data_IF_003765149946
#
_entry.id   IF_003765149946
#
_cell.length_a   1.000
_cell.length_b   1.000
_cell.length_c   1.000
_cell.angle_alpha   90.00
_cell.angle_beta   90.00
_cell.angle_gamma   90.00
#
_symmetry.space_group_name_H-M   'P 1'
#
loop_
_entity.id
_entity.type
_entity.pdbx_description
1 polymer ?
#
# COMPACT_ATOMS: atom_id res chain seq x y z
N UNK A 1 50.77 13.51 0.62
CA UNK A 1 49.33 13.77 1.56
C UNK A 1 48.47 12.21 1.50
N UNK A 2 48.83 11.61 2.76
CA UNK A 2 48.12 10.48 3.38
C UNK A 2 46.83 10.75 4.16
N UNK A 3 45.46 10.68 3.56
CA UNK A 3 44.26 10.85 4.43
C UNK A 3 44.03 9.89 4.82
N UNK A 4 44.26 9.97 6.57
CA UNK A 4 44.08 9.01 7.93
C UNK A 4 42.21 9.25 7.37
N UNK A 5 41.51 7.62 7.33
CA UNK A 5 40.10 7.65 7.42
C UNK A 5 40.20 7.39 9.07
N UNK A 6 39.35 8.51 9.94
CA UNK A 6 38.83 8.21 11.02
C UNK A 6 37.46 7.48 11.23
N UNK A 7 37.57 6.46 11.41
CA UNK A 7 36.54 5.32 11.88
C UNK A 7 36.03 5.99 13.44
N UNK A 8 34.45 6.64 13.30
CA UNK A 8 34.22 7.06 14.43
C UNK A 8 33.56 5.99 15.46
N UNK A 9 33.77 5.80 16.97
CA UNK A 9 33.43 5.69 17.93
C UNK A 9 32.15 4.32 17.89
N UNK A 10 32.10 3.49 19.17
CA UNK A 10 31.33 2.38 19.01
C UNK A 10 30.38 2.62 19.64
N UNK A 11 29.32 2.21 20.04
CA UNK A 11 27.89 1.58 20.23
C UNK A 11 27.76 2.03 22.16
N UNK A 12 27.01 2.63 22.28
CA UNK A 12 26.88 2.80 24.41
C UNK A 12 26.12 1.68 24.68
N UNK A 13 26.76 1.15 25.64
CA UNK A 13 26.66 -0.17 26.33
C UNK A 13 25.42 0.22 26.92
N UNK A 14 24.34 -0.69 27.35
CA UNK A 14 23.44 -0.48 27.82
C UNK A 14 23.75 -1.14 29.55
N UNK A 15 23.39 0.10 30.63
CA UNK A 15 23.45 -0.11 31.80
C UNK A 15 22.36 -1.19 32.72
N UNK A 16 22.74 -2.08 32.94
CA UNK A 16 22.01 -3.25 33.62
C UNK A 16 23.18 -4.49 34.00
N UNK A 17 23.18 -4.34 35.38
CA UNK A 17 24.23 -4.99 36.03
C UNK A 17 25.34 -6.08 34.91
N UNK A 18 26.23 -5.33 34.20
CA UNK A 18 27.21 -6.02 33.67
C UNK A 18 28.26 -6.50 34.13
N UNK A 19 28.74 -7.87 34.17
CA UNK A 19 29.52 -8.23 33.79
C UNK A 19 30.44 -8.29 32.46
N UNK A 20 31.09 -7.65 32.27
CA UNK A 20 31.91 -7.20 31.10
C UNK A 20 32.58 -8.44 30.75
N UNK A 21 33.22 -8.03 29.47
CA UNK A 21 33.36 -9.32 28.58
C UNK A 21 34.93 -9.46 29.39
N UNK A 22 35.63 -8.32 29.78
CA UNK A 22 37.03 -8.28 30.41
C UNK A 22 36.97 -8.93 31.83
N UNK A 23 35.47 -8.59 32.24
CA UNK A 23 35.50 -9.31 33.58
C UNK A 23 35.83 -10.76 33.66
N UNK A 24 34.57 -11.44 33.26
CA UNK A 24 35.04 -12.44 32.40
C UNK A 24 36.19 -13.48 31.97
N UNK A 25 37.10 -12.81 31.36
CA UNK A 25 37.90 -13.33 30.89
C UNK A 25 39.07 -13.13 31.88
N UNK A 26 38.98 -11.79 32.65
CA UNK A 26 39.84 -12.17 34.24
C UNK A 26 39.66 -13.35 35.48
N UNK A 27 38.50 -13.72 35.34
CA UNK A 27 38.11 -14.64 36.19
C UNK A 27 37.95 -16.35 35.33
N UNK A 28 38.35 -16.12 34.23
CA UNK A 28 39.02 -17.19 33.05
C UNK A 28 40.51 -17.44 33.57
N UNK A 29 40.58 -16.33 33.45
CA UNK A 29 42.85 -16.38 33.31
C UNK A 29 43.01 -16.89 34.48
N UNK A 30 42.08 -15.80 35.96
CA UNK A 30 42.15 -16.70 37.60
C UNK A 30 42.32 -18.41 37.27
N UNK A 31 40.97 -18.76 37.21
CA UNK A 31 40.96 -20.38 37.05
C UNK A 31 42.15 -21.25 36.25
N UNK A 32 41.97 -20.49 35.16
CA UNK A 32 42.93 -21.62 34.17
C UNK A 32 44.47 -21.11 34.69
N UNK A 33 44.82 -20.69 35.57
CA UNK A 33 46.10 -20.37 36.35
C UNK A 33 46.10 -20.93 37.22
N UNK A 34 44.94 -21.65 38.09
CA UNK A 34 44.85 -22.66 39.17
C UNK A 34 44.83 -23.82 38.71
N UNK A 35 44.58 -24.08 37.73
CA UNK A 35 44.35 -25.77 36.87
C UNK A 35 45.19 -26.56 36.43
N UNK A 36 46.12 -25.04 36.27
CA UNK A 36 47.26 -25.37 35.07
C UNK A 36 47.12 -25.95 33.44
N UNK A 37 46.28 -25.11 33.13
CA UNK A 37 45.95 -25.09 31.84
C UNK A 37 47.04 -25.13 30.87
N UNK A 38 46.98 -25.34 29.63
CA UNK A 38 48.67 -24.56 28.65
C UNK A 38 48.42 -23.92 28.29
N UNK A 39 48.48 -22.79 27.47
CA UNK A 39 48.47 -21.49 26.44
C UNK A 39 48.10 -21.93 25.42
N UNK A 40 48.23 -23.03 24.56
CA UNK A 40 47.40 -23.94 23.21
C UNK A 40 46.36 -24.46 23.56
N UNK A 41 45.15 -24.60 24.63
CA UNK A 41 44.64 -24.82 24.97
C UNK A 41 43.43 -23.37 25.38
N UNK A 42 44.09 -22.60 26.13
CA UNK A 42 43.61 -21.29 26.67
C UNK A 42 43.08 -20.62 25.13
N UNK A 43 44.26 -20.58 24.27
CA UNK A 43 44.11 -19.93 23.03
C UNK A 43 43.25 -20.69 21.95
N UNK A 44 42.83 -21.69 22.21
CA UNK A 44 41.90 -22.73 21.39
C UNK A 44 40.18 -22.39 21.90
N UNK A 45 40.88 -22.12 23.11
CA UNK A 45 39.45 -21.98 23.86
C UNK A 45 38.88 -20.36 23.28
N UNK A 46 39.67 -19.31 23.33
CA UNK A 46 39.32 -18.24 23.31
C UNK A 46 39.14 -17.71 21.94
N UNK A 47 39.25 -18.70 21.19
CA UNK A 47 39.74 -18.46 19.44
C UNK A 47 38.10 -18.90 19.66
N UNK A 48 37.61 -20.34 20.11
CA UNK A 48 36.45 -20.69 19.70
C UNK A 48 35.41 -19.27 20.10
N UNK A 49 35.37 -19.00 21.59
CA UNK A 49 34.59 -17.52 21.67
C UNK A 49 34.74 -16.62 20.89
N UNK A 50 35.27 -16.62 20.13
CA UNK A 50 35.57 -15.22 18.71
C UNK A 50 34.90 -16.08 17.71
N UNK A 51 35.22 -17.10 16.75
CA UNK A 51 34.03 -17.45 16.29
C UNK A 51 32.59 -17.82 16.34
N UNK A 52 32.43 -18.00 17.87
CA UNK A 52 31.15 -17.59 17.82
C UNK A 52 30.50 -16.57 17.96
N UNK A 53 31.36 -15.53 18.76
CA UNK A 53 30.88 -14.14 18.57
C UNK A 53 30.91 -13.19 17.24
N UNK A 54 31.81 -14.21 16.29
CA UNK A 54 31.65 -13.50 14.79
C UNK A 54 30.74 -14.07 13.88
N UNK A 55 30.42 -15.34 14.47
CA UNK A 55 28.95 -15.82 13.92
C UNK A 55 27.97 -15.29 14.44
N UNK A 56 27.37 -14.91 15.60
CA UNK A 56 26.27 -13.82 15.96
C UNK A 56 26.34 -12.76 15.32
N UNK A 57 27.56 -11.92 14.99
CA UNK A 57 27.59 -10.76 14.30
C UNK A 57 27.17 -10.62 13.13
N UNK A 58 27.94 -11.97 12.16
CA UNK A 58 27.31 -12.68 10.45
C UNK A 58 25.80 -12.35 10.61
N UNK A 59 25.15 -13.20 11.68
CA UNK A 59 24.09 -13.64 11.59
C UNK A 59 22.82 -12.32 11.87
N UNK A 60 23.26 -11.58 12.69
CA UNK A 60 22.64 -10.31 13.10
C UNK A 60 22.55 -9.46 11.55
N UNK A 61 23.59 -9.30 10.89
CA UNK A 61 24.21 -8.12 10.11
C UNK A 61 23.13 -9.02 8.66
N UNK A 62 22.98 -9.87 8.80
CA UNK A 62 22.41 -10.85 7.75
C UNK A 62 20.82 -10.10 7.40
N UNK A 63 20.09 -10.44 8.86
CA UNK A 63 18.44 -10.14 9.00
C UNK A 63 19.01 -8.91 9.01
N UNK A 64 19.70 -7.62 9.74
CA UNK A 64 19.44 -6.57 9.52
C UNK A 64 19.27 -6.00 7.55
N UNK A 65 20.50 -6.66 6.92
CA UNK A 65 20.45 -6.69 5.70
C UNK A 65 18.80 -7.21 4.85
N UNK A 66 18.66 -7.97 5.49
CA UNK A 66 17.35 -9.17 4.89
C UNK A 66 15.79 -8.14 5.32
N UNK A 67 15.80 -7.22 6.34
CA UNK A 67 14.90 -6.37 6.77
C UNK A 67 14.94 -4.90 6.35
N UNK A 68 16.06 -5.08 5.60
CA UNK A 68 16.40 -3.35 4.73
C UNK A 68 15.78 -3.87 3.12
N UNK A 69 15.85 -4.95 2.47
CA UNK A 69 15.49 -5.53 1.78
C UNK A 69 14.00 -5.34 1.59
N UNK A 70 13.36 -6.08 2.50
CA UNK A 70 11.96 -6.04 2.79
C UNK A 70 11.73 -4.57 2.38
N UNK A 71 11.93 -3.41 3.57
CA UNK A 71 11.56 -2.09 3.39
C UNK A 71 11.73 -1.53 2.15
N UNK A 72 12.68 -1.96 1.18
CA UNK A 72 12.77 -1.54 0.07
C UNK A 72 11.91 -1.98 -1.15
N UNK A 73 11.74 -3.43 -1.14
CA UNK A 73 10.75 -4.01 -1.77
C UNK A 73 9.23 -3.02 -1.63
N UNK A 74 8.78 -2.97 -0.25
CA UNK A 74 7.53 -2.56 0.14
C UNK A 74 7.11 -1.19 -0.49
N UNK A 75 8.35 -0.28 -0.45
CA UNK A 75 8.30 0.95 -0.90
C UNK A 75 8.21 0.90 -2.42
N UNK A 76 9.00 -0.25 -3.36
CA UNK A 76 8.61 -0.51 -4.62
C UNK A 76 7.03 -0.55 -5.22
N UNK A 77 6.52 -1.72 -4.33
CA UNK A 77 5.32 -2.04 -4.25
C UNK A 77 4.24 -1.07 -4.18
N UNK A 78 4.82 -0.22 -2.83
CA UNK A 78 3.57 1.11 -2.83
C UNK A 78 3.65 2.29 -3.77
N UNK A 79 4.86 2.59 -4.60
CA UNK A 79 5.18 3.35 -5.48
C UNK A 79 4.45 3.01 -6.63
N UNK A 80 4.70 1.66 -6.77
CA UNK A 80 3.80 0.86 -8.44
C UNK A 80 2.46 1.01 -8.11
N UNK A 81 1.41 0.44 -6.91
CA UNK A 81 0.07 0.69 -6.63
C UNK A 81 -0.24 2.25 -6.57
N UNK A 82 0.16 3.15 -5.84
CA UNK A 82 0.01 4.38 -6.06
C UNK A 82 -0.11 4.96 -7.73
N UNK A 83 0.72 4.50 -8.63
CA UNK A 83 0.80 4.62 -9.93
C UNK A 83 -0.42 4.12 -10.51
N UNK A 84 -0.68 2.90 -9.89
CA UNK A 84 -1.84 2.34 -11.12
C UNK A 84 -3.31 3.11 -10.76
N UNK A 85 -3.13 3.19 -9.39
CA UNK A 85 -4.45 3.76 -8.68
C UNK A 85 -4.68 5.02 -9.40
N UNK A 86 -3.90 5.70 -9.06
CA UNK A 86 -3.84 7.55 -9.97
C UNK A 86 -4.20 7.11 -11.29
N UNK A 87 -3.54 6.16 -12.24
CA UNK A 87 -3.92 5.96 -13.72
C UNK A 87 -5.53 5.75 -13.72
N UNK A 88 -5.71 4.66 -12.85
CA UNK A 88 -7.49 4.54 -13.06
C UNK A 88 -8.02 5.62 -12.38
N UNK A 89 -8.07 6.06 -11.31
CA UNK A 89 -8.50 7.17 -11.06
C UNK A 89 -8.82 8.83 -11.89
N UNK A 90 -7.38 8.93 -13.05
CA UNK A 90 -7.30 10.33 -13.80
C UNK A 90 -6.75 10.97 -12.50
N UNK A 91 -6.33 11.22 -11.43
CA UNK A 91 -6.25 11.88 -10.08
C UNK A 91 -4.60 11.65 -9.85
N UNK A 92 -4.06 13.45 -9.79
CA UNK A 92 -2.97 13.69 -9.28
C UNK A 92 -2.43 13.67 -8.15
N UNK A 93 -1.59 12.49 -7.40
CA UNK A 93 -1.10 12.65 -6.08
C UNK A 93 0.22 13.56 -5.81
N UNK A 94 -0.27 14.43 -5.01
CA UNK A 94 1.45 15.32 -5.08
C UNK A 94 2.16 14.95 -3.67
N UNK A 95 2.16 13.70 -4.08
CA UNK A 95 3.43 12.67 -3.53
C UNK A 95 4.57 12.47 -3.94
N UNK A 96 5.35 12.94 -4.03
CA UNK A 96 6.79 12.59 -4.65
C UNK A 96 7.48 11.00 -4.66
N UNK A 97 7.68 10.29 -5.18
CA UNK A 97 7.86 8.78 -5.32
C UNK A 97 9.25 9.15 -4.74
N UNK A 98 8.67 7.77 -3.89
CA UNK A 98 9.97 7.56 -2.78
C UNK A 98 10.95 6.98 -2.35
N UNK A 99 11.73 7.60 -3.96
CA UNK A 99 13.33 7.68 -4.45
C UNK A 99 13.70 9.14 -3.85
N UNK A 100 12.71 9.99 -4.27
CA UNK A 100 12.46 11.48 -3.80
C UNK A 100 12.41 11.50 -2.84
N UNK A 101 12.14 11.16 -1.69
CA UNK A 101 11.71 11.31 -0.53
C UNK A 101 12.74 11.44 0.55
N UNK A 102 12.83 12.40 1.63
CA UNK A 102 14.37 12.42 2.23
C UNK A 102 13.41 11.86 3.58
N UNK A 103 15.05 10.89 4.51
CA UNK A 103 14.28 9.98 5.83
C UNK A 103 15.17 8.88 5.53
N UNK A 104 14.96 8.14 6.40
CA UNK A 104 15.00 6.60 6.58
C UNK A 104 13.83 5.89 5.61
N UNK A 105 13.80 4.60 5.93
CA UNK A 105 13.00 3.53 4.79
C UNK A 105 11.54 3.79 5.50
N UNK A 106 11.90 3.63 7.21
CA UNK A 106 10.63 3.19 7.54
C UNK A 106 10.03 4.90 7.77
N UNK A 107 10.54 6.09 8.18
CA UNK A 107 9.92 7.07 7.80
C UNK A 107 9.41 7.52 6.32
N UNK A 108 9.93 7.10 5.38
CA UNK A 108 9.13 6.98 4.10
C UNK A 108 8.03 6.67 4.01
N UNK A 109 7.74 4.97 4.62
CA UNK A 109 6.39 4.04 4.49
C UNK A 109 5.66 4.86 5.06
N UNK A 110 6.01 5.12 6.45
CA UNK A 110 5.14 6.27 7.69
C UNK A 110 4.29 7.12 6.94
N UNK A 111 5.25 7.83 5.64
CA UNK A 111 4.44 8.97 4.80
C UNK A 111 3.30 8.63 3.92
N UNK A 112 4.33 7.17 3.35
CA UNK A 112 3.30 6.82 2.30
C UNK A 112 1.76 5.68 2.55
N UNK A 113 1.96 4.59 3.60
CA UNK A 113 0.71 4.16 3.97
C UNK A 113 -0.65 5.32 3.97
N UNK A 114 -0.44 6.25 4.85
CA UNK A 114 -1.92 6.80 4.64
C UNK A 114 -2.37 7.57 3.56
N UNK A 115 -1.24 7.63 2.84
CA UNK A 115 -2.01 8.35 1.05
C UNK A 115 -2.27 6.87 0.36
N UNK A 116 -1.57 6.51 0.55
CA UNK A 116 -2.40 4.84 -0.05
C UNK A 116 -3.55 4.00 0.14
N UNK A 117 -3.67 4.61 1.82
CA UNK A 117 -5.11 4.58 2.21
C UNK A 117 -6.11 5.11 1.62
N UNK A 118 -5.60 6.31 1.73
CA UNK A 118 -6.49 7.47 1.21
C UNK A 118 -7.20 7.39 -0.31
N UNK A 119 -5.92 6.87 -1.15
CA UNK A 119 -6.54 6.88 -2.88
C UNK A 119 -6.74 5.27 -2.94
N UNK A 120 -6.94 4.56 -2.05
CA UNK A 120 -8.07 3.20 -2.17
C UNK A 120 -8.91 3.57 -1.69
N UNK A 121 -9.28 4.87 -0.47
CA UNK A 121 -10.73 4.61 0.06
C UNK A 121 -11.70 5.55 -1.33
N UNK A 122 -10.65 6.41 -1.90
CA UNK A 122 -11.22 7.37 -3.28
C UNK A 122 -11.99 6.37 -4.14
N UNK A 123 -10.76 4.90 -4.73
CA UNK A 123 -11.31 4.23 -5.32
C UNK A 123 -12.39 3.19 -5.37
N UNK A 124 -12.33 3.23 -3.90
CA UNK A 124 -14.00 2.33 -3.73
C UNK A 124 -15.25 3.35 -3.71
N UNK A 125 -14.75 4.13 -3.23
CA UNK A 125 -16.07 5.37 -3.37
C UNK A 125 -16.20 5.18 -4.96
N UNK A 126 -15.28 5.85 -6.08
CA UNK A 126 -15.60 5.73 -6.80
C UNK A 126 -16.22 4.84 -7.80
N UNK A 127 -15.49 3.42 -7.84
CA UNK A 127 -16.62 2.22 -7.73
C UNK A 127 -17.76 2.15 -7.65
N UNK A 128 -18.63 2.58 -6.33
CA UNK A 128 -19.96 2.69 -5.89
C UNK A 128 -20.16 3.24 -6.56
N UNK A 129 -20.11 4.87 -6.69
CA UNK A 129 -20.42 5.95 -7.61
C UNK A 129 -20.88 5.21 -9.82
N UNK A 130 -19.83 4.63 -10.40
CA UNK A 130 -19.96 4.27 -11.56
C UNK A 130 -21.63 2.63 -11.24
N UNK A 131 -21.00 2.40 -10.37
CA UNK A 131 -22.36 1.14 -10.42
C UNK A 131 -23.42 1.45 -10.64
N UNK A 132 -23.95 2.49 -9.36
CA UNK A 132 -25.00 3.20 -8.77
C UNK A 132 -25.69 3.94 -10.36
N UNK A 133 -24.78 4.54 -11.09
CA UNK A 133 -25.15 5.31 -12.20
C UNK A 133 -25.22 4.16 -13.54
N UNK A 134 -24.48 3.10 -13.16
CA UNK A 134 -24.46 1.85 -14.79
C UNK A 134 -25.64 1.27 -14.63
N UNK A 135 -26.30 0.97 -12.91
CA UNK A 135 -27.55 0.13 -12.91
C UNK A 135 -28.55 1.41 -13.38
N UNK A 136 -28.31 2.77 -13.03
CA UNK A 136 -29.84 3.52 -13.48
C UNK A 136 -30.12 3.31 -14.82
N UNK A 137 -28.61 3.65 -15.55
CA UNK A 137 -28.30 4.13 -17.14
C UNK A 137 -28.89 2.39 -17.57
N UNK A 138 -29.05 1.30 -17.27
CA UNK A 138 -29.64 0.00 -17.54
C UNK A 138 -31.02 -0.02 -17.06
N UNK A 139 -31.70 0.32 -15.68
CA UNK A 139 -33.00 0.30 -15.77
C UNK A 139 -33.74 1.09 -16.80
N UNK A 140 -33.41 2.69 -16.55
CA UNK A 140 -34.08 3.32 -17.91
C UNK A 140 -33.68 2.96 -19.68
N UNK A 141 -32.90 2.08 -19.76
CA UNK A 141 -32.83 1.57 -21.14
C UNK A 141 -33.76 0.78 -21.13
N UNK A 142 -34.12 -0.55 -20.07
CA UNK A 142 -35.41 -1.85 -20.04
C UNK A 142 -36.26 -0.61 -20.23
N UNK A 143 -36.49 -0.16 -19.62
CA UNK A 143 -38.19 0.67 -19.41
C UNK A 143 -38.56 1.22 -20.83
N UNK A 144 -37.52 1.65 -21.34
CA UNK A 144 -37.49 2.62 -22.48
C UNK A 144 -37.73 1.72 -23.53
N UNK A 145 -37.34 0.48 -23.40
CA UNK A 145 -37.62 -0.56 -24.34
C UNK A 145 -38.72 -1.47 -24.18
N UNK A 146 -39.53 -1.16 -23.07
CA UNK A 146 -40.72 -2.26 -22.67
C UNK A 146 -40.59 -3.25 -21.90
N UNK A 147 -38.82 -3.43 -21.82
CA UNK A 147 -38.93 -4.46 -20.76
C UNK A 147 -38.90 -4.67 -18.93
N UNK A 148 -39.83 -5.64 -18.33
CA UNK A 148 -39.86 -5.15 -16.89
C UNK A 148 -39.01 -6.10 -15.98
N UNK A 149 -37.83 -6.21 -16.39
CA UNK A 149 -36.79 -6.71 -15.61
C UNK A 149 -35.96 -5.98 -14.92
N UNK A 150 -36.35 -6.38 -14.06
CA UNK A 150 -35.52 -5.54 -12.49
C UNK A 150 -34.04 -6.23 -12.81
N UNK A 151 -33.35 -5.21 -13.09
CA UNK A 151 -31.98 -5.04 -12.83
C UNK A 151 -31.32 -5.08 -11.33
N UNK A 152 -30.78 -6.10 -11.20
CA UNK A 152 -29.72 -5.77 -9.74
C UNK A 152 -28.17 -5.25 -9.80
N UNK A 153 -27.97 -4.28 -8.54
CA UNK A 153 -26.30 -3.94 -9.05
C UNK A 153 -25.40 -5.33 -9.17
N UNK A 154 -25.55 -6.25 -8.77
CA UNK A 154 -25.07 -7.82 -8.76
C UNK A 154 -24.68 -8.24 -10.73
N UNK A 155 -25.56 -7.70 -11.26
CA UNK A 155 -25.58 -7.88 -12.91
C UNK A 155 -24.60 -6.87 -13.32
N UNK A 156 -24.37 -5.87 -12.84
CA UNK A 156 -23.50 -4.91 -13.92
C UNK A 156 -22.25 -4.89 -13.39
N UNK A 157 -21.20 -4.98 -14.20
CA UNK A 157 -19.66 -4.71 -13.89
C UNK A 157 -19.49 -3.69 -14.65
N UNK A 158 -18.35 -2.75 -13.17
CA UNK A 158 -17.85 -1.92 -13.42
C UNK A 158 -16.30 -2.05 -14.49
N UNK A 159 -16.06 -1.52 -15.27
CA UNK A 159 -14.90 -1.41 -15.36
C UNK A 159 -13.43 -0.69 -14.27
N UNK A 160 -12.54 -1.82 -13.82
CA UNK A 160 -11.80 -1.09 -12.93
C UNK A 160 -10.45 -0.24 -13.46
N UNK A 161 -10.35 -0.23 -14.87
CA UNK A 161 -9.02 0.24 -15.54
C UNK A 161 -9.86 1.96 -15.79
N UNK A 162 -10.43 2.55 -16.13
CA UNK A 162 -11.11 3.32 -16.31
C UNK A 162 -12.00 4.45 -15.19
N UNK A 163 -11.60 4.86 -14.01
CA UNK A 163 -12.89 5.41 -13.11
C UNK A 163 -12.30 6.87 -13.04
N UNK A 164 -12.12 6.86 -14.16
CA UNK A 164 -11.72 8.85 -13.95
C UNK A 164 -13.14 9.26 -13.74
N UNK A 165 -12.87 10.63 -13.04
CA UNK A 165 -13.90 12.18 -13.24
C UNK A 165 -14.49 12.22 -14.50
N UNK A 166 -13.47 12.14 -15.75
CA UNK A 166 -14.02 12.53 -17.02
C UNK A 166 -15.39 11.40 -17.64
N UNK A 167 -14.89 10.06 -17.58
CA UNK A 167 -15.70 9.14 -17.47
C UNK A 167 -16.89 8.84 -16.97
N UNK A 168 -16.98 9.25 -15.65
CA UNK A 168 -18.06 9.35 -14.46
C UNK A 168 -18.92 10.46 -15.28
N UNK A 169 -18.07 11.50 -15.71
CA UNK A 169 -19.51 12.65 -16.44
C UNK A 169 -19.62 12.41 -17.02
N UNK A 170 -19.06 11.52 -18.49
CA UNK A 170 -19.53 11.05 -19.51
C UNK A 170 -20.92 9.94 -19.34
N UNK A 171 -21.08 9.40 -18.70
CA UNK A 171 -21.45 8.34 -17.91
C UNK A 171 -22.97 9.12 -17.44
N UNK A 172 -22.69 10.12 -16.10
CA UNK A 172 -23.54 11.33 -15.55
C UNK A 172 -24.68 11.60 -16.98
N UNK A 173 -24.11 12.19 -17.79
CA UNK A 173 -24.57 12.85 -18.93
C UNK A 173 -25.45 12.10 -19.84
N UNK A 174 -25.25 11.00 -20.26
CA UNK A 174 -25.62 9.92 -20.75
C UNK A 174 -26.86 9.37 -20.39
N UNK A 175 -27.22 9.34 -18.85
CA UNK A 175 -28.18 9.31 -17.81
C UNK A 175 -29.52 10.28 -17.74
N UNK A 176 -28.61 11.69 -17.60
CA UNK A 176 -29.47 12.81 -17.79
C UNK A 176 -30.15 12.42 -19.67
N UNK A 177 -29.19 12.96 -20.13
CA UNK A 177 -30.45 12.19 -21.56
C UNK A 177 -31.38 11.44 -21.76
N UNK A 178 -31.23 10.38 -21.07
CA UNK A 178 -31.64 8.73 -21.23
C UNK A 178 -33.14 9.49 -20.47
N UNK A 179 -32.91 10.18 -19.34
CA UNK A 179 -34.01 10.43 -18.43
C UNK A 179 -35.32 11.62 -19.21
N UNK A 180 -34.40 12.09 -19.99
CA UNK A 180 -35.26 13.49 -20.88
C UNK A 180 -36.07 12.54 -21.58
N UNK A 181 -35.39 11.89 -22.26
CA UNK A 181 -36.09 11.18 -23.63
C UNK A 181 -37.26 10.25 -22.82
N UNK A 182 -36.85 9.73 -22.00
CA UNK A 182 -38.37 9.32 -21.15
C UNK A 182 -39.04 10.08 -21.03
N UNK A 183 -38.82 10.90 -20.04
CA UNK A 183 -39.99 11.93 -19.83
C UNK A 183 -41.11 12.39 -21.12
N UNK A 184 -40.13 13.09 -21.97
CA UNK A 184 -41.02 13.30 -23.53
C UNK A 184 -41.58 12.08 -23.75
N UNK A 185 -41.16 10.78 -23.85
CA UNK A 185 -41.93 9.76 -24.18
C UNK A 185 -43.05 9.55 -23.81
N UNK A 186 -43.30 10.07 -22.18
CA UNK A 186 -44.16 10.09 -20.74
C UNK A 186 -45.52 11.10 -21.12
N UNK A 187 -44.64 11.93 -21.81
CA UNK A 187 -45.36 13.40 -22.11
C UNK A 187 -46.30 13.20 -23.23
N UNK A 188 -45.83 12.53 -24.42
CA UNK A 188 -46.44 12.36 -25.88
C UNK A 188 -47.63 10.81 -25.21
N UNK A 189 -47.55 10.25 -24.82
CA UNK A 189 -48.26 8.71 -24.45
C UNK A 189 -49.60 9.52 -23.62
N UNK A 190 -49.36 10.25 -22.56
CA UNK A 190 -50.13 11.30 -21.61
C UNK A 190 -50.91 11.81 -22.88
N UNK A 191 -50.13 12.69 -23.66
CA UNK A 191 -50.88 13.79 -24.90
C UNK A 191 -52.40 12.41 -25.50
N UNK A 192 -51.43 11.70 -26.17
CA UNK A 192 -52.35 10.59 -26.77
C UNK A 192 -53.92 9.94 -25.89
N UNK A 193 -53.59 9.70 -24.43
CA UNK A 193 -54.64 9.50 -23.78
C UNK A 193 -56.00 10.25 -23.53
N UNK A 194 -55.24 11.61 -23.82
CA UNK A 194 -55.74 12.54 -22.80
C UNK A 194 -57.15 12.53 -24.79
N UNK A 195 -56.49 12.72 -25.93
CA UNK A 195 -56.51 13.05 -26.97
C UNK A 195 -58.08 11.52 -27.59
N UNK A 196 -57.38 10.49 -26.88
CA UNK A 196 -58.51 9.21 -27.10
C UNK A 196 -59.79 9.70 -26.47
N UNK A 197 -59.41 10.01 -24.51
CA UNK A 197 -60.57 9.89 -23.81
C UNK A 197 -61.85 11.23 -24.45
N UNK A 198 -61.31 12.55 -24.71
CA UNK A 198 -61.52 13.75 -25.50
C UNK A 198 -62.83 12.80 -26.54
N UNK A 199 -61.96 11.95 -27.70
CA UNK A 199 -62.69 11.24 -28.72
C UNK A 199 -63.99 9.95 -28.60
N UNK A 200 -63.83 9.75 -27.03
CA UNK A 200 -64.40 8.51 -26.59
C UNK A 200 -65.84 9.29 -25.73
N UNK A 201 -65.86 9.94 -25.19
CA UNK A 201 -66.46 11.07 -23.90
C UNK A 201 -67.46 12.10 -25.30
#
# INVERSE_FOLDING_TARGET
MSITVSVSSPLSLSKSATTTCSSLLQELQEIWDEIGESDSERDKKLLQVEQECLDIYRRNVDKERKYKAELHLSLAEADAEISELVSALGEQVSLPLSGKMKGTLKQKLAVIDPVLKDIRTKKHERIKEFLNIETQIAAICAEIAGNDTVISPTDIQVSEQDLTGKRLGELKSHLQELQSEKNLRLQRVSSYMSAIHDLTV
#
